data_IF_431447045086
#
_entry.id   IF_431447045086
#
_cell.length_a   1.000
_cell.length_b   1.000
_cell.length_c   1.000
_cell.angle_alpha   90.00
_cell.angle_beta   90.00
_cell.angle_gamma   90.00
#
_symmetry.space_group_name_H-M   'P 1'
#
loop_
_entity.id
_entity.type
_entity.pdbx_description
1 polymer ?
#
# COMPACT_ATOMS: atom_id res chain seq x y z
N UNK A 1 5.94 -12.36 -3.20
CA UNK A 1 6.83 -12.80 -1.53
C UNK A 1 7.82 -13.70 -2.31
N UNK A 2 9.24 -12.76 -2.86
CA UNK A 2 10.33 -13.48 -2.68
C UNK A 2 10.75 -14.37 -1.34
N UNK A 3 11.05 -15.26 -1.92
CA UNK A 3 11.75 -15.95 -0.06
C UNK A 3 13.52 -15.49 -0.27
N UNK A 4 13.13 -14.50 1.04
CA UNK A 4 14.71 -14.09 1.41
C UNK A 4 15.26 -15.55 1.51
N UNK A 5 16.29 -16.13 0.55
CA UNK A 5 17.17 -16.85 1.18
C UNK A 5 17.81 -16.39 2.55
N UNK A 6 17.57 -17.11 3.78
CA UNK A 6 18.27 -16.89 5.04
C UNK A 6 19.47 -16.80 5.05
N UNK A 7 20.34 -17.18 4.13
CA UNK A 7 21.64 -17.67 4.03
C UNK A 7 22.56 -16.57 3.15
N UNK A 8 21.68 -15.59 2.34
CA UNK A 8 22.51 -14.44 1.20
C UNK A 8 23.40 -14.24 2.58
N UNK A 9 24.98 -13.82 1.81
CA UNK A 9 25.76 -12.75 2.80
C UNK A 9 25.96 -11.49 2.39
N UNK A 10 25.72 -10.47 3.07
CA UNK A 10 26.01 -8.92 2.75
C UNK A 10 26.72 -8.53 2.07
N UNK A 11 28.27 -9.12 1.72
CA UNK A 11 29.39 -9.25 0.93
C UNK A 11 28.60 -9.31 -0.22
N UNK A 12 27.60 -10.04 -1.22
CA UNK A 12 27.49 -10.66 -2.13
C UNK A 12 26.27 -9.90 -2.39
N UNK A 13 25.62 -8.64 -1.62
CA UNK A 13 24.69 -8.05 -2.46
C UNK A 13 25.59 -6.60 -3.12
N UNK A 14 25.02 -6.22 -4.30
CA UNK A 14 25.37 -5.15 -5.09
C UNK A 14 24.55 -3.84 -3.98
N UNK A 15 25.33 -2.74 -4.09
CA UNK A 15 24.92 -1.55 -3.50
C UNK A 15 23.43 -1.21 -3.75
N UNK A 16 22.88 -1.48 -4.91
CA UNK A 16 21.19 -1.39 -5.45
C UNK A 16 20.65 -2.02 -3.84
N UNK A 17 20.78 -3.35 -4.12
CA UNK A 17 20.30 -4.48 -3.14
C UNK A 17 20.07 -4.20 -1.98
N UNK A 18 21.42 -3.27 -1.71
CA UNK A 18 21.32 -3.09 0.03
C UNK A 18 20.89 -1.89 0.37
N UNK A 19 20.97 -0.73 -0.33
CA UNK A 19 19.98 0.18 -0.65
C UNK A 19 18.31 0.12 -0.39
N UNK A 20 18.15 -1.48 -1.26
CA UNK A 20 16.81 -1.41 -1.48
C UNK A 20 16.34 -1.96 0.15
N UNK A 21 17.00 -3.04 0.98
CA UNK A 21 16.47 -3.96 1.74
C UNK A 21 16.55 -2.60 2.97
N UNK A 22 17.80 -1.81 3.38
CA UNK A 22 17.55 -0.51 4.18
C UNK A 22 16.17 0.16 4.24
N UNK A 23 15.79 0.43 2.81
CA UNK A 23 14.94 1.13 2.30
C UNK A 23 13.10 0.67 3.05
N UNK A 24 13.58 -0.87 2.80
CA UNK A 24 12.25 -1.90 2.34
C UNK A 24 12.27 -2.17 4.08
N UNK A 25 13.23 -2.44 4.61
CA UNK A 25 13.11 -2.54 6.42
C UNK A 25 12.63 -1.14 6.97
N UNK A 26 12.83 0.44 6.62
CA UNK A 26 12.47 1.43 7.69
C UNK A 26 11.03 1.48 6.97
N UNK A 27 10.83 1.14 5.99
CA UNK A 27 9.20 1.44 5.37
C UNK A 27 8.18 0.32 6.00
N UNK A 28 8.63 -1.26 6.40
CA UNK A 28 7.80 -2.05 7.17
C UNK A 28 7.66 -1.49 8.86
N UNK A 29 8.83 -0.19 8.97
CA UNK A 29 8.98 0.09 10.53
C UNK A 29 7.49 1.34 10.52
N UNK A 30 7.55 2.10 9.86
CA UNK A 30 6.73 3.26 9.16
C UNK A 30 4.83 2.97 8.81
N UNK A 31 5.26 2.12 7.60
CA UNK A 31 4.12 1.82 7.30
C UNK A 31 3.39 0.51 7.38
N UNK A 32 2.52 0.15 8.63
CA UNK A 32 2.25 -0.93 8.75
C UNK A 32 1.64 -1.86 7.80
N UNK A 33 0.97 -1.46 6.46
CA UNK A 33 0.38 -1.77 5.23
C UNK A 33 1.96 -1.36 4.19
N UNK A 34 2.79 -1.26 4.53
CA UNK A 34 3.82 -1.51 3.44
C UNK A 34 4.42 -2.73 3.06
N UNK A 35 4.23 -3.12 1.83
CA UNK A 35 4.23 -5.12 1.04
C UNK A 35 2.99 -5.59 0.97
N UNK A 36 2.16 -5.09 2.01
CA UNK A 36 0.68 -5.75 1.69
C UNK A 36 -0.15 -5.53 0.64
N UNK A 37 -0.98 -6.76 0.02
CA UNK A 37 -1.83 -6.15 -1.40
C UNK A 37 -2.99 -5.93 -0.44
N UNK A 38 -4.33 -5.39 -1.35
CA UNK A 38 -5.76 -5.12 -1.31
C UNK A 38 -6.51 -6.47 -0.76
N UNK A 39 -7.26 -6.73 0.19
CA UNK A 39 -8.01 -7.81 -0.25
C UNK A 39 -8.99 -7.88 -1.17
N UNK A 40 -9.16 -9.00 -1.83
CA UNK A 40 -10.11 -8.69 -3.14
C UNK A 40 -11.29 -8.31 -2.81
N UNK A 41 -12.24 -8.37 -1.56
CA UNK A 41 -13.23 -7.67 -1.51
C UNK A 41 -13.01 -5.95 -1.21
N UNK A 42 -11.85 -5.77 -0.66
CA UNK A 42 -11.82 -3.82 -0.97
C UNK A 42 -11.51 -3.47 -1.97
N UNK A 43 -10.45 -4.67 -3.02
CA UNK A 43 -10.68 -3.93 -4.05
C UNK A 43 -11.77 -3.99 -5.47
N UNK A 44 -12.28 -5.05 -5.04
CA UNK A 44 -13.61 -4.64 -6.03
C UNK A 44 -14.48 -3.91 -5.60
N UNK A 45 -14.82 -3.72 -3.83
CA UNK A 45 -15.16 -2.56 -2.94
C UNK A 45 -14.55 -0.88 -3.90
N UNK A 46 -14.08 -0.74 -4.28
CA UNK A 46 -12.98 0.44 -4.73
C UNK A 46 -13.40 0.51 -6.01
N UNK A 47 -12.96 -0.47 -6.73
CA UNK A 47 -13.67 -0.81 -8.25
C UNK A 47 -14.86 -0.05 -8.36
N UNK A 48 -15.80 -0.74 -7.70
CA UNK A 48 -17.28 0.01 -7.60
C UNK A 48 -17.80 1.52 -7.10
N UNK A 49 -16.91 1.64 -6.21
CA UNK A 49 -16.88 2.83 -6.10
C UNK A 49 -16.18 3.75 -6.66
N UNK A 50 -14.96 3.93 -7.88
CA UNK A 50 -14.51 4.29 -9.06
C UNK A 50 -15.47 4.89 -10.20
N UNK A 51 -16.45 3.50 -10.41
CA UNK A 51 -17.32 3.36 -11.61
C UNK A 51 -18.17 4.33 -11.09
N UNK A 52 -19.03 4.31 -9.74
CA UNK A 52 -19.93 5.33 -9.00
C UNK A 52 -19.56 7.06 -9.63
N UNK A 53 -18.41 6.97 -8.54
CA UNK A 53 -17.61 8.69 -9.03
C UNK A 53 -17.87 8.92 -10.53
N UNK A 54 -17.09 8.20 -11.36
CA UNK A 54 -17.60 8.63 -12.86
C UNK A 54 -18.71 8.69 -13.03
N UNK A 55 -20.03 8.18 -12.95
CA UNK A 55 -21.26 8.63 -12.96
C UNK A 55 -21.78 9.75 -12.33
N UNK A 56 -21.15 10.33 -11.79
CA UNK A 56 -21.72 11.78 -11.05
C UNK A 56 -22.58 11.23 -9.24
N UNK A 57 -22.11 10.09 -9.05
CA UNK A 57 -22.68 9.01 -7.59
C UNK A 57 -21.78 8.88 -7.23
N UNK A 58 -21.89 8.81 -5.48
CA UNK A 58 -21.33 9.28 -4.32
C UNK A 58 -21.36 10.41 -3.56
N UNK A 59 -20.34 10.67 -2.54
CA UNK A 59 -20.57 11.60 -1.69
C UNK A 59 -19.53 12.52 -2.07
N UNK A 60 -19.84 14.15 -1.80
CA UNK A 60 -18.83 15.25 -2.03
C UNK A 60 -17.74 15.02 -0.95
N UNK A 61 -16.63 16.35 -1.30
CA UNK A 61 -16.08 15.99 0.30
C UNK A 61 -16.31 16.73 1.11
N UNK A 62 -17.18 17.91 0.77
CA UNK A 62 -17.79 18.43 1.91
C UNK A 62 -19.54 17.60 2.93
N UNK A 63 -19.45 16.70 1.59
CA UNK A 63 -20.65 15.95 2.76
C UNK A 63 -19.75 15.17 3.11
N UNK A 64 -19.18 14.65 3.32
CA UNK A 64 -17.92 13.72 3.66
C UNK A 64 -16.82 14.04 5.08
N UNK A 65 -16.99 15.52 4.58
CA UNK A 65 -16.28 16.05 5.88
C UNK A 65 -17.43 16.58 6.98
N UNK A 66 -18.68 16.58 6.55
CA UNK A 66 -19.78 17.27 7.66
C UNK A 66 -19.97 15.99 8.20
N UNK A 67 -20.32 14.68 7.76
CA UNK A 67 -20.12 13.41 8.12
C UNK A 67 -19.32 12.47 9.69
N UNK A 68 -17.96 13.62 9.11
CA UNK A 68 -17.10 12.58 9.69
C UNK A 68 -17.01 14.17 10.63
N UNK A 69 -17.07 15.43 11.06
CA UNK A 69 -17.06 16.30 11.89
C UNK A 69 -15.85 16.78 11.90
N UNK A 70 -15.66 17.01 9.96
CA UNK A 70 -13.94 17.72 9.57
C UNK A 70 -14.58 19.09 9.34
#
# INVERSE_FOLDING_TARGET
MSTTTEDKKISDMSVYEFKTLIRDTIYEIIDPDYGLELRTEVEEGLKKSLKQKANGEGMSLEEAKNKLGL
#
